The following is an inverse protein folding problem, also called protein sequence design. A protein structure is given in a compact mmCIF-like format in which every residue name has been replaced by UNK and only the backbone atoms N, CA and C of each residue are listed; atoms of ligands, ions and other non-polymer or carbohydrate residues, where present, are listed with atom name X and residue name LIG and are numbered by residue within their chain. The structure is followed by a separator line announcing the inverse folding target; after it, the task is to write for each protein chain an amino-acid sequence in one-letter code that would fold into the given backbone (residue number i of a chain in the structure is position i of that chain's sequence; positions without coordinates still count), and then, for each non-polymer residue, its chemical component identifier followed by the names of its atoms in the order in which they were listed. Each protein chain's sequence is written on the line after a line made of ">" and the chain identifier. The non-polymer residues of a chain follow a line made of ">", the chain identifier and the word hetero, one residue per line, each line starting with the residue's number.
data_IF_540997394389
#
_entry.id   IF_540997394389
#
_cell.length_a   1.000
_cell.length_b   1.000
_cell.length_c   1.000
_cell.angle_alpha   90.00
_cell.angle_beta   90.00
_cell.angle_gamma   90.00
#
_symmetry.space_group_name_H-M   'P 1'
#
loop_
_entity.id
_entity.type
_entity.pdbx_description
1 polymer ?
#
# COMPACT_ATOMS: atom_id res chain seq x y z
N UNK A 1 -19.40 -22.03 -14.95
CA UNK A 1 -20.21 -20.92 -15.33
C UNK A 1 -18.61 -19.96 -15.43
N UNK A 2 -17.85 -19.32 -16.25
CA UNK A 2 -16.84 -18.50 -16.50
C UNK A 2 -17.15 -17.54 -15.65
N UNK A 3 -16.23 -17.70 -13.99
CA UNK A 3 -16.12 -16.02 -13.04
C UNK A 3 -15.51 -15.05 -14.17
N UNK A 4 -16.48 -14.34 -14.31
CA UNK A 4 -16.03 -12.92 -14.65
C UNK A 4 -15.02 -12.24 -13.94
N UNK A 5 -14.11 -11.99 -14.65
CA UNK A 5 -12.41 -11.31 -14.33
C UNK A 5 -13.54 -10.00 -13.29
N UNK A 6 -12.56 -9.85 -12.39
CA UNK A 6 -12.69 -8.90 -11.27
C UNK A 6 -12.47 -7.93 -11.93
N UNK A 7 -11.74 -7.29 -12.95
CA UNK A 7 -11.45 -6.17 -13.78
C UNK A 7 -12.48 -5.45 -15.02
N UNK A 8 -13.41 -6.51 -15.20
CA UNK A 8 -14.37 -6.31 -16.10
C UNK A 8 -14.61 -5.14 -16.50
N UNK A 9 -15.40 -4.45 -15.56
CA UNK A 9 -15.76 -3.06 -15.20
C UNK A 9 -14.72 -1.52 -15.11
N UNK A 10 -13.48 -1.87 -15.22
CA UNK A 10 -12.38 -1.34 -14.77
C UNK A 10 -11.04 -1.76 -15.55
N UNK A 11 -11.37 -1.44 -16.96
CA UNK A 11 -10.59 -1.97 -17.95
C UNK A 11 -9.56 -0.17 -17.63
N UNK A 12 -8.15 -0.70 -18.16
CA UNK A 12 -7.35 0.77 -17.79
C UNK A 12 -6.98 1.11 -19.54
N UNK A 13 -7.33 2.58 -19.09
CA UNK A 13 -7.56 3.35 -21.16
C UNK A 13 -6.34 2.75 -21.76
N UNK A 14 -5.26 2.86 -22.73
CA UNK A 14 -4.28 2.18 -22.91
C UNK A 14 -3.23 3.44 -23.29
N UNK A 15 -2.13 3.77 -22.60
CA UNK A 15 -1.26 4.61 -23.36
C UNK A 15 -1.60 5.55 -22.37
N UNK A 16 -2.62 5.89 -21.03
CA UNK A 16 -2.77 6.73 -19.93
C UNK A 16 -2.00 6.21 -18.41
N UNK A 17 -2.02 7.26 -18.02
CA UNK A 17 -1.55 7.11 -16.57
C UNK A 17 -2.51 7.07 -15.81
N UNK A 18 -3.39 6.04 -16.13
CA UNK A 18 -4.38 5.04 -14.72
C UNK A 18 -3.78 4.23 -14.38
N UNK A 19 -4.57 4.09 -13.46
CA UNK A 19 -4.56 3.07 -12.46
C UNK A 19 -5.80 2.37 -11.66
N UNK A 20 -6.08 1.45 -11.12
CA UNK A 20 -7.19 1.14 -10.17
C UNK A 20 -7.10 1.57 -8.63
N UNK A 21 -7.64 1.77 -7.84
CA UNK A 21 -7.63 1.93 -6.45
C UNK A 21 -8.74 1.46 -6.00
N UNK A 22 -8.71 0.94 -4.61
CA UNK A 22 -9.28 -0.19 -3.96
C UNK A 22 -10.30 0.54 -3.28
N UNK A 23 -11.55 0.56 -2.96
CA UNK A 23 -12.83 1.52 -2.11
C UNK A 23 -13.19 0.65 -1.11
N UNK A 24 -12.28 0.41 -0.08
CA UNK A 24 -12.92 -0.45 1.02
C UNK A 24 -14.09 -0.11 1.60
N UNK A 25 -15.16 -1.17 2.09
CA UNK A 25 -16.10 -0.20 3.22
C UNK A 25 -15.39 -0.85 5.01
N UNK A 26 -16.12 0.40 5.87
CA UNK A 26 -16.20 -0.12 7.00
C UNK A 26 -17.09 -1.29 7.27
N UNK A 27 -16.48 -2.10 8.71
CA UNK A 27 -17.07 -3.28 9.10
C UNK A 27 -17.06 -3.12 10.29
N UNK A 28 -18.20 -3.75 11.19
CA UNK A 28 -18.23 -3.74 12.31
C UNK A 28 -17.96 -4.63 13.11
N UNK A 29 -16.74 -4.95 12.85
CA UNK A 29 -16.02 -6.05 13.53
C UNK A 29 -14.52 -6.41 12.34
N UNK A 30 -13.80 -6.82 13.62
CA UNK A 30 -12.25 -6.92 12.57
C UNK A 30 -12.02 -8.57 11.76
N UNK A 31 -13.10 -9.29 12.26
CA UNK A 31 -12.92 -10.48 11.82
C UNK A 31 -14.35 -10.40 10.30
N UNK A 32 -15.11 -9.52 9.82
CA UNK A 32 -15.39 -9.38 8.86
C UNK A 32 -14.72 -9.66 7.61
N UNK A 33 -14.85 -10.00 6.54
CA UNK A 33 -14.31 -10.49 5.44
C UNK A 33 -13.95 -8.85 4.69
N UNK A 34 -13.42 -8.07 4.55
CA UNK A 34 -13.21 -7.09 3.47
C UNK A 34 -13.84 -7.46 2.04
N UNK A 35 -14.71 -5.99 2.02
CA UNK A 35 -15.58 -5.59 1.40
C UNK A 35 -15.34 -4.16 0.54
N UNK A 36 -15.04 -4.65 -0.82
CA UNK A 36 -14.51 -3.21 -1.71
C UNK A 36 -14.88 -3.40 -3.20
N UNK A 37 -14.86 -1.96 -3.95
CA UNK A 37 -15.06 -1.95 -5.39
C UNK A 37 -13.75 -1.52 -6.23
N UNK A 38 -13.19 -1.90 -7.14
CA UNK A 38 -12.07 -1.05 -8.09
C UNK A 38 -13.14 -0.04 -8.52
N UNK A 39 -12.11 1.02 -8.36
CA UNK A 39 -12.15 2.30 -9.40
C UNK A 39 -11.20 2.89 -10.44
N UNK A 40 -11.35 2.79 -11.75
CA UNK A 40 -9.84 3.28 -12.39
C UNK A 40 -9.73 5.15 -12.21
N UNK A 41 -8.59 5.40 -11.72
CA UNK A 41 -8.21 6.63 -11.64
C UNK A 41 -7.35 7.20 -12.60
N UNK A 42 -7.38 8.50 -12.83
CA UNK A 42 -6.01 9.01 -13.46
C UNK A 42 -5.31 9.86 -12.48
N UNK A 43 -3.90 9.61 -12.72
CA UNK A 43 -2.93 10.59 -11.94
C UNK A 43 -2.61 11.46 -12.37
N UNK A 44 -3.01 11.95 -13.83
CA UNK A 44 -2.82 13.34 -14.18
C UNK A 44 -4.20 14.48 -13.37
N UNK A 45 -4.64 13.83 -13.42
CA UNK A 45 -5.95 14.55 -12.64
C UNK A 45 -5.57 14.82 -11.16
N UNK A 46 -4.94 14.31 -10.17
CA UNK A 46 -4.22 14.59 -9.17
C UNK A 46 -5.84 13.92 -8.09
N UNK A 47 -5.52 12.54 -8.25
CA UNK A 47 -6.66 12.44 -7.07
C UNK A 47 -6.36 11.99 -5.99
N UNK A 48 -6.89 11.78 -4.72
CA UNK A 48 -6.87 11.54 -3.53
C UNK A 48 -6.89 10.08 -3.24
N UNK A 49 -6.02 9.59 -2.93
CA UNK A 49 -6.02 8.04 -2.72
C UNK A 49 -4.74 7.64 -1.51
N UNK A 50 -4.89 7.13 -0.77
CA UNK A 50 -3.73 5.94 -0.11
C UNK A 50 -2.83 5.51 -0.87
N UNK A 51 -1.62 4.97 -0.46
CA UNK A 51 -1.08 3.43 -1.09
C UNK A 51 -0.67 2.66 0.40
N UNK A 52 -0.21 1.75 0.07
CA UNK A 52 -0.09 0.72 0.34
C UNK A 52 1.10 -0.26 0.19
N UNK A 53 2.47 -0.22 1.26
CA UNK A 53 3.15 0.00 1.26
C UNK A 53 3.53 -1.57 2.44
N UNK A 54 3.76 -3.16 1.73
CA UNK A 54 4.07 -4.40 2.60
C UNK A 54 5.11 -5.07 1.83
N UNK A 55 5.87 -5.61 2.96
CA UNK A 55 6.45 -6.93 2.53
C UNK A 55 5.30 -7.84 2.23
N UNK A 56 5.78 -8.56 0.65
CA UNK A 56 5.23 -9.85 0.28
C UNK A 56 5.75 -10.88 1.15
N UNK A 57 4.49 -11.23 2.29
CA UNK A 57 4.71 -12.90 2.75
C UNK A 57 4.94 -14.03 1.72
N UNK A 58 5.45 -14.64 2.43
CA UNK A 58 5.17 -16.12 2.11
C UNK A 58 4.71 -16.77 2.53
N UNK A 59 2.93 -17.10 1.90
CA UNK A 59 2.33 -18.31 2.85
C UNK A 59 2.08 -19.36 2.57
N UNK A 60 2.01 -20.51 3.63
CA UNK A 60 2.13 -21.78 3.19
C UNK A 60 1.15 -22.10 2.31
N UNK A 61 1.35 -22.87 1.26
CA UNK A 61 0.54 -23.20 0.67
C UNK A 61 -0.80 -23.99 0.61
N UNK A 62 -0.88 -24.09 2.20
CA UNK A 62 -2.05 -24.60 2.91
C UNK A 62 -2.97 -23.30 3.40
N UNK A 63 -2.65 -22.40 3.14
CA UNK A 63 -3.01 -21.12 3.63
C UNK A 63 -3.73 -20.01 2.15
N UNK A 64 -4.65 -19.96 2.44
CA UNK A 64 -5.71 -18.94 1.30
C UNK A 64 -6.25 -17.52 2.38
N UNK A 65 -5.72 -16.63 1.69
CA UNK A 65 -6.97 -15.49 2.03
C UNK A 65 -7.48 -14.69 0.87
N UNK A 66 -8.72 -14.12 1.11
CA UNK A 66 -9.34 -13.64 0.20
C UNK A 66 -10.02 -12.26 0.65
N UNK A 67 -10.21 -11.57 -0.16
CA UNK A 67 -11.36 -10.31 0.13
C UNK A 67 -12.53 -10.26 -1.08
N UNK A 68 -13.53 -9.58 -0.88
CA UNK A 68 -14.92 -9.69 -1.61
C UNK A 68 -14.72 -7.96 -2.36
N UNK A 69 -14.46 -8.24 -3.58
CA UNK A 69 -14.06 -7.12 -4.34
C UNK A 69 -14.60 -7.07 -5.64
N UNK A 70 -15.52 -5.93 -6.29
CA UNK A 70 -16.58 -6.34 -7.12
C UNK A 70 -17.31 -7.44 -7.06
N UNK A 71 -18.30 -7.71 -6.22
CA UNK A 71 -18.64 -8.97 -5.26
C UNK A 71 -18.15 -10.57 -6.05
N UNK A 72 -16.56 -10.25 -6.13
CA UNK A 72 -15.65 -11.46 -6.75
C UNK A 72 -14.98 -11.92 -5.19
N UNK A 73 -14.54 -13.39 -5.38
CA UNK A 73 -13.58 -12.96 -4.44
C UNK A 73 -12.02 -12.83 -5.22
N UNK A 74 -11.27 -12.17 -4.43
CA UNK A 74 -9.81 -11.79 -4.87
C UNK A 74 -8.73 -12.87 -3.91
N UNK A 75 -7.78 -13.74 -4.30
CA UNK A 75 -6.95 -13.73 -3.73
C UNK A 75 -5.82 -13.31 -3.33
N UNK A 76 -5.62 -12.82 -1.87
CA UNK A 76 -4.36 -11.63 -1.64
C UNK A 76 -3.40 -12.14 -0.60
N UNK A 77 -2.62 -12.16 -0.04
CA UNK A 77 -1.40 -12.83 0.58
C UNK A 77 -2.15 -12.09 2.39
N UNK A 78 -1.95 -13.38 3.02
CA UNK A 78 -1.73 -12.67 4.87
C UNK A 78 -1.27 -11.60 5.48
N UNK A 79 0.02 -10.99 4.11
CA UNK A 79 0.18 -9.96 4.99
C UNK A 79 -0.46 -8.63 4.11
N UNK A 80 -0.88 -8.69 2.80
CA UNK A 80 -1.99 -7.93 2.43
C UNK A 80 -3.38 -7.94 3.08
N UNK A 81 -3.70 -8.91 3.70
CA UNK A 81 -5.26 -9.15 3.91
C UNK A 81 -5.16 -8.38 5.65
N UNK A 82 -4.07 -8.80 6.33
CA UNK A 82 -3.80 -8.29 7.78
C UNK A 82 -3.71 -6.62 7.96
N UNK A 83 -3.01 -6.05 6.64
CA UNK A 83 -2.64 -5.31 6.71
C UNK A 83 -3.97 -4.19 6.25
N UNK A 84 -4.99 -4.46 5.17
CA UNK A 84 -5.86 -3.79 4.90
C UNK A 84 -7.14 -3.71 5.94
N UNK A 85 -7.07 -5.42 6.66
CA UNK A 85 -8.14 -4.80 8.17
C UNK A 85 -7.75 -4.18 8.83
N UNK A 86 -6.38 -4.03 9.59
CA UNK A 86 -6.16 -2.77 10.29
C UNK A 86 -5.85 -1.52 10.23
N UNK A 87 -5.82 -1.19 8.78
CA UNK A 87 -6.27 0.18 8.27
C UNK A 87 -8.01 0.03 8.23
N UNK A 88 -8.63 -0.73 7.85
CA UNK A 88 -10.00 -0.70 7.52
C UNK A 88 -10.64 -0.04 9.23
N UNK A 89 -10.03 -1.12 10.14
CA UNK A 89 -10.01 -0.34 11.27
C UNK A 89 -10.08 0.54 12.15
N UNK A 90 -8.62 0.54 11.65
CA UNK A 90 -8.50 2.08 12.21
C UNK A 90 -9.14 3.54 11.45
N UNK A 91 -9.49 3.75 10.04
CA UNK A 91 -9.87 4.86 9.35
C UNK A 91 -11.28 4.51 8.61
N UNK A 92 -12.03 3.25 9.37
CA UNK A 92 -13.03 2.46 8.77
C UNK A 92 -13.35 2.61 7.28
N UNK A 93 -14.02 3.21 6.41
CA UNK A 93 -14.11 2.93 4.93
C UNK A 93 -12.78 4.23 4.20
N UNK A 94 -11.86 3.41 3.78
CA UNK A 94 -11.02 4.42 3.02
C UNK A 94 -10.75 3.82 1.13
N UNK A 95 -10.33 4.86 0.19
CA UNK A 95 -9.43 4.44 -0.78
C UNK A 95 -8.36 4.41 -1.08
N UNK A 96 -7.66 3.24 -1.35
CA UNK A 96 -6.22 2.38 -1.34
C UNK A 96 -5.81 2.07 -2.53
N UNK A 97 -4.33 2.36 -3.12
CA UNK A 97 -3.69 1.30 -4.15
C UNK A 97 -3.03 0.37 -3.38
N UNK A 98 -3.11 -0.99 -3.88
CA UNK A 98 -2.21 -1.65 -3.17
C UNK A 98 -1.74 -2.66 -4.43
N UNK A 99 -0.57 -2.95 -5.02
CA UNK A 99 -0.31 -3.37 -6.02
C UNK A 99 -0.54 -4.69 -6.84
N UNK A 100 -1.03 -5.66 -5.49
CA UNK A 100 -1.50 -7.15 -6.02
C UNK A 100 -3.27 -7.20 -6.26
N UNK A 101 -3.60 -6.15 -5.94
CA UNK A 101 -5.50 -6.07 -6.23
C UNK A 101 -5.39 -5.31 -7.30
N UNK A 102 -5.27 -3.77 -7.51
CA UNK A 102 -4.98 -2.79 -8.54
C UNK A 102 -4.21 -3.08 -9.50
N UNK A 103 -3.59 -3.91 -9.62
CA UNK A 103 -2.85 -4.69 -10.74
C UNK A 103 -3.53 -5.86 -11.42
N UNK A 104 -3.89 -6.04 -12.79
CA UNK A 104 -4.49 -7.31 -12.94
C UNK A 104 -2.72 -8.09 -13.61
N UNK A 105 -2.74 -9.38 -11.99
CA UNK A 105 -1.51 -9.69 -12.29
C UNK A 105 -1.42 -10.88 -13.43
N UNK A 106 -2.39 -11.56 -14.02
CA UNK A 106 -2.16 -12.05 -15.20
C UNK A 106 -2.24 -11.44 -16.64
N UNK A 107 -2.23 -10.30 -16.39
CA UNK A 107 -2.45 -9.43 -18.01
C UNK A 107 -0.95 -8.94 -17.85
N UNK A 108 -0.14 -9.98 -18.41
CA UNK A 108 1.47 -9.02 -18.63
C UNK A 108 1.36 -7.73 -19.24
N UNK A 109 0.04 -7.63 -20.55
CA UNK A 109 0.27 -6.28 -20.79
C UNK A 109 0.18 -5.11 -20.32
N UNK A 110 -1.07 -5.77 -19.23
CA UNK A 110 -1.18 -4.56 -17.98
C UNK A 110 0.04 -3.86 -17.59
N UNK A 111 0.84 -5.08 -16.99
CA UNK A 111 1.74 -5.12 -15.71
C UNK A 111 2.83 -4.40 -16.44
N UNK A 112 3.36 -4.37 -18.13
CA UNK A 112 4.54 -4.10 -18.53
C UNK A 112 3.76 -2.68 -18.55
N UNK A 113 2.37 -2.35 -18.64
CA UNK A 113 2.15 -0.56 -18.69
C UNK A 113 2.73 0.08 -16.91
N UNK A 114 1.93 -0.60 -16.01
CA UNK A 114 1.56 -0.50 -14.64
C UNK A 114 2.94 -0.45 -13.71
N UNK A 115 3.81 -1.22 -14.02
CA UNK A 115 4.95 -1.67 -12.93
C UNK A 115 5.96 0.22 -13.35
N UNK A 116 6.09 0.33 -14.56
CA UNK A 116 7.06 1.87 -14.61
C UNK A 116 6.17 2.91 -14.11
N UNK A 117 4.65 3.09 -13.97
CA UNK A 117 3.81 4.03 -13.45
C UNK A 117 3.82 3.93 -11.73
N UNK A 118 4.60 2.82 -11.11
CA UNK A 118 4.45 2.62 -9.47
C UNK A 118 5.17 3.75 -9.21
N UNK A 119 6.25 4.63 -9.63
CA UNK A 119 6.77 6.22 -8.98
C UNK A 119 5.89 6.99 -9.00
N UNK A 120 4.96 7.14 -10.61
CA UNK A 120 4.06 8.48 -10.56
C UNK A 120 3.63 7.87 -9.64
N UNK A 121 2.27 6.50 -9.48
CA UNK A 121 1.61 6.40 -8.37
C UNK A 121 1.82 7.00 -6.83
N UNK A 122 3.02 6.13 -6.32
CA UNK A 122 3.32 6.19 -4.69
C UNK A 122 3.60 7.45 -4.72
N UNK A 123 4.49 8.22 -5.30
CA UNK A 123 4.21 9.70 -5.34
C UNK A 123 2.92 11.04 -5.37
N UNK A 124 2.03 10.51 -6.68
CA UNK A 124 0.06 11.02 -6.44
C UNK A 124 -0.08 10.78 -4.92
N UNK A 125 -0.05 9.52 -4.56
CA UNK A 125 -0.95 9.28 -3.13
C UNK A 125 -0.56 10.54 -2.26
N UNK A 126 -2.04 10.87 -1.51
CA UNK A 126 -2.26 11.31 -0.28
C UNK A 126 -1.03 10.96 1.00
N UNK A 127 -1.18 9.71 1.24
CA UNK A 127 -0.09 9.13 2.51
C UNK A 127 0.35 7.72 1.46
N UNK A 128 1.72 7.25 2.23
CA UNK A 128 1.76 5.82 1.83
C UNK A 128 1.61 5.45 3.20
N UNK A 129 1.27 4.29 3.60
CA UNK A 129 1.27 3.12 4.65
C UNK A 129 1.74 2.52 4.57
N UNK A 130 3.00 2.36 5.41
CA UNK A 130 3.67 1.12 5.42
C UNK A 130 3.35 -0.02 6.51
N UNK A 131 3.28 -1.28 6.26
CA UNK A 131 2.70 -2.48 6.48
C UNK A 131 3.56 -3.49 7.13
N UNK A 132 4.33 -3.33 8.49
CA UNK A 132 5.63 -3.46 9.12
C UNK A 132 5.00 -5.21 9.61
N UNK A 133 3.83 -5.64 9.99
CA UNK A 133 3.41 -6.90 10.42
C UNK A 133 2.62 -6.29 12.27
N UNK A 134 1.88 -7.29 12.50
CA UNK A 134 1.75 -7.14 13.44
C UNK A 134 2.15 -6.73 14.71
N UNK A 135 1.94 -5.48 15.54
CA UNK A 135 2.72 -4.92 16.05
C UNK A 135 2.95 -6.18 17.80
N UNK A 136 3.96 -5.46 18.36
CA UNK A 136 4.19 -6.71 19.74
C UNK A 136 4.95 -5.52 20.79
N UNK A 137 4.52 -6.13 21.64
CA UNK A 137 5.23 -5.01 22.95
C UNK A 137 6.47 -3.87 22.36
N UNK A 138 7.59 -5.05 22.12
CA UNK A 138 8.75 -3.85 21.44
C UNK A 138 8.72 -3.11 20.39
N UNK A 139 7.73 -3.03 19.40
CA UNK A 139 7.89 -1.97 18.31
C UNK A 139 6.52 -0.93 19.05
N UNK A 140 5.54 -1.53 19.37
CA UNK A 140 4.96 -0.09 20.42
C UNK A 140 5.89 0.36 21.15
N UNK A 141 7.03 0.23 21.99
CA UNK A 141 7.90 0.63 22.54
C UNK A 141 8.71 1.56 22.09
N UNK A 142 9.26 0.92 20.68
CA UNK A 142 9.81 1.62 19.46
C UNK A 142 9.51 2.66 19.06
N UNK A 143 7.62 2.75 18.82
CA UNK A 143 6.99 3.75 17.75
C UNK A 143 6.29 4.57 19.04
N UNK A 144 6.56 4.82 20.28
CA UNK A 144 6.41 5.35 21.19
C UNK A 144 7.69 6.27 21.17
N UNK A 145 8.75 5.90 21.42
CA UNK A 145 10.01 6.09 21.45
C UNK A 145 9.86 7.22 20.24
N UNK A 146 9.68 6.84 19.11
CA UNK A 146 9.73 7.65 18.14
C UNK A 146 8.86 8.70 17.79
N UNK A 147 7.50 8.31 18.52
CA UNK A 147 6.44 9.68 18.68
C UNK A 147 7.18 10.52 19.74
N UNK A 148 7.41 10.05 20.91
CA UNK A 148 7.76 11.58 22.13
C UNK A 148 9.03 12.11 21.50
N UNK A 149 10.02 11.31 20.97
CA UNK A 149 10.77 12.15 20.61
C UNK A 149 10.79 12.58 19.25
N UNK A 150 9.56 13.02 18.68
CA UNK A 150 9.30 13.39 17.08
C UNK A 150 10.61 13.21 16.45
N UNK A 151 10.93 11.62 16.01
CA UNK A 151 11.68 11.26 15.45
C UNK A 151 11.42 10.92 13.97
N UNK A 152 10.35 11.12 13.82
CA UNK A 152 9.11 11.05 12.29
C UNK A 152 10.04 13.00 11.80
N UNK A 153 9.89 13.41 12.45
CA UNK A 153 10.54 15.29 11.96
C UNK A 153 11.88 15.38 11.32
N UNK A 154 12.53 13.86 11.66
CA UNK A 154 13.79 13.46 10.90
C UNK A 154 14.14 12.65 9.51
N UNK A 155 12.83 12.29 9.45
CA UNK A 155 12.21 11.75 8.49
C UNK A 155 11.88 12.67 6.88
N UNK A 156 11.87 13.73 7.40
CA UNK A 156 12.14 15.17 6.61
C UNK A 156 13.37 15.04 5.77
N UNK A 157 13.38 14.52 4.19
CA UNK A 157 14.64 14.88 3.86
C UNK A 157 14.42 14.62 2.35
N UNK A 158 15.36 15.05 1.11
CA UNK A 158 15.13 14.48 -0.65
C UNK A 158 16.42 13.64 -0.72
N UNK A 159 16.26 13.61 -1.77
CA UNK A 159 17.57 12.76 -1.79
C UNK A 159 18.91 13.91 -1.86
N UNK A 160 19.24 14.97 -2.16
CA UNK A 160 19.99 15.98 -2.39
C UNK A 160 19.82 16.73 -0.85
N UNK A 161 19.22 16.38 0.46
CA UNK A 161 19.52 16.63 1.44
C UNK A 161 18.44 15.48 2.80
N UNK A 162 19.35 14.37 2.80
CA UNK A 162 18.61 13.69 3.33
C UNK A 162 18.27 13.40 4.81
N UNK A 163 18.12 14.82 5.43
CA UNK A 163 18.26 14.89 7.00
C UNK A 163 19.53 14.96 7.70
N UNK A 164 19.88 14.69 8.77
CA UNK A 164 20.63 14.09 9.37
C UNK A 164 21.65 12.93 9.20
N UNK A 165 22.61 12.83 9.62
CA UNK A 165 23.54 11.56 8.76
C UNK A 165 22.77 10.08 9.77
N UNK A 166 22.29 10.40 11.12
CA UNK A 166 21.74 8.88 11.78
C UNK A 166 20.58 8.13 10.88
N UNK A 167 20.07 8.97 10.26
CA UNK A 167 18.18 8.03 10.07
C UNK A 167 18.24 7.10 8.45
N UNK A 168 19.74 7.90 8.17
CA UNK A 168 19.94 6.79 6.48
C UNK A 168 19.82 5.45 6.94
N UNK A 169 20.25 4.94 8.12
CA UNK A 169 20.02 3.64 8.29
C UNK A 169 18.63 3.26 8.03
N UNK A 170 17.84 3.68 8.80
CA UNK A 170 16.33 3.92 9.15
C UNK A 170 15.87 3.86 7.46
N UNK A 171 16.03 4.62 6.99
CA UNK A 171 15.76 4.60 5.44
C UNK A 171 16.00 3.72 4.48
N UNK A 172 17.30 3.38 4.77
CA UNK A 172 17.71 1.94 4.03
C UNK A 172 16.98 0.50 4.72
N UNK A 173 16.22 0.12 5.51
CA UNK A 173 15.47 -0.11 5.88
C UNK A 173 14.34 -0.39 5.45
N UNK A 174 13.42 1.05 5.05
CA UNK A 174 12.68 1.38 4.14
C UNK A 174 12.26 1.10 2.91
N UNK A 175 13.50 1.19 2.59
CA UNK A 175 14.10 0.97 1.16
C UNK A 175 14.37 -0.80 0.87
N UNK A 176 14.40 -1.54 1.61
CA UNK A 176 15.03 -3.32 1.80
C UNK A 176 13.45 -3.67 1.39
N UNK A 177 12.42 -3.31 2.54
CA UNK A 177 11.07 -3.82 2.71
C UNK A 177 10.11 -3.39 1.45
N UNK A 178 10.82 -2.69 0.73
CA UNK A 178 10.16 -1.67 -0.45
C UNK A 178 10.60 -2.33 -1.59
N UNK A 179 11.74 -3.08 -1.74
CA UNK A 179 12.20 -3.11 -3.10
C UNK A 179 13.41 -4.43 -2.97
N UNK A 180 13.55 -5.56 -2.90
CA UNK A 180 14.69 -6.22 -3.02
C UNK A 180 15.48 -6.52 -3.94
N UNK A 181 15.01 -6.12 -5.05
CA UNK A 181 16.13 -6.38 -6.22
C UNK A 181 16.33 -4.97 -7.00
N UNK A 182 16.08 -4.06 -6.61
CA UNK A 182 15.79 -2.14 -7.36
C UNK A 182 17.37 -2.32 -7.71
N UNK A 183 17.89 -1.86 -9.20
CA UNK A 183 18.38 -1.12 -9.55
C UNK A 183 18.32 0.51 -9.08
N UNK A 184 19.03 1.51 -9.41
CA UNK A 184 19.33 2.66 -8.66
C UNK A 184 17.74 3.31 -9.44
N UNK A 185 16.94 3.01 -9.83
CA UNK A 185 15.74 4.41 -10.47
C UNK A 185 15.32 4.65 -9.59
N UNK A 186 14.21 3.80 -8.46
CA UNK A 186 13.60 3.73 -7.80
C UNK A 186 13.85 4.97 -6.36
N UNK A 187 14.90 5.51 -6.10
CA UNK A 187 15.31 6.70 -5.00
C UNK A 187 14.84 7.45 -4.83
N UNK A 188 13.99 8.21 -6.11
CA UNK A 188 12.78 9.30 -6.13
C UNK A 188 11.56 9.00 -4.93
N UNK A 189 11.30 8.08 -4.57
CA UNK A 189 9.96 7.74 -4.38
C UNK A 189 9.84 8.06 -2.98
N UNK A 190 10.70 8.21 -2.18
CA UNK A 190 10.40 8.09 -0.46
C UNK A 190 9.61 9.52 0.36
N UNK A 191 9.26 9.91 -0.80
CA UNK A 191 8.66 11.76 -0.50
C UNK A 191 7.21 11.50 0.52
N UNK A 192 6.85 10.24 0.68
CA UNK A 192 5.65 10.30 1.47
C UNK A 192 5.21 9.04 2.33
N UNK A 193 6.46 8.93 2.95
CA UNK A 193 6.49 7.72 4.15
C UNK A 193 5.59 8.71 5.32
N UNK A 194 3.90 8.87 5.66
CA UNK A 194 3.74 9.51 6.86
C UNK A 194 3.13 8.53 7.68
N UNK A 195 3.87 8.23 8.41
CA UNK A 195 3.59 7.08 9.27
C UNK A 195 2.26 8.24 10.04
N UNK A 196 1.07 7.76 10.31
CA UNK A 196 -0.03 7.77 10.94
C UNK A 196 0.09 7.31 12.34
N UNK A 197 0.86 7.78 12.94
CA UNK A 197 0.55 7.57 14.76
C UNK A 197 0.56 8.85 15.66
N UNK A 198 -0.84 8.84 15.71
CA UNK A 198 -1.55 9.52 16.68
C UNK A 198 -2.97 10.22 16.81
N UNK A 199 -4.14 9.42 16.60
CA UNK A 199 -5.19 10.14 17.11
C UNK A 199 -6.09 8.68 17.73
N UNK A 200 -5.79 8.14 18.52
CA UNK A 200 -6.20 7.77 19.79
C UNK A 200 -5.89 8.22 21.31
N UNK A 201 -6.13 9.53 21.75
CA UNK A 201 -6.27 9.96 22.95
C UNK A 201 -7.80 9.99 23.36
#
# INVERSE_FOLDING_TARGET
>A
MATESVYHDTILPPRSKSTRVLNIVAASTFEEPIRASLEVINLDKKPAFTALSYAWGIDPPTTQHFIICNGSEVKVTSNCESALKHLRRAFGSLTIWVDIICINQEDVTEKSHQIPLMADIYSSASSVYCWLGKGTVKSDEAMDYMANNKLYDHFTGTESDPGPHPWRALWRIFLRVLWPNSSETYTHLVRKLIFSLSRHS
#
